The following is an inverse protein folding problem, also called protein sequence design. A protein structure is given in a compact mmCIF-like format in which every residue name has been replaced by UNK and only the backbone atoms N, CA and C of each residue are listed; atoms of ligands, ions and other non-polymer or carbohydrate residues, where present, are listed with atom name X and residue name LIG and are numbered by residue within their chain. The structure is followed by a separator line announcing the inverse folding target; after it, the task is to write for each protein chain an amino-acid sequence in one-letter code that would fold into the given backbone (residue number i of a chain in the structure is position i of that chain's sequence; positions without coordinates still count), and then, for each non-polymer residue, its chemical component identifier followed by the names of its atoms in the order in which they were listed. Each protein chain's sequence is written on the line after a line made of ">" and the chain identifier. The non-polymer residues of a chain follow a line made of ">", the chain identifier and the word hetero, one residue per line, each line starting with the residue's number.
data_IF_197875403167
#
_entry.id   IF_197875403167
#
_cell.length_a   1.000
_cell.length_b   1.000
_cell.length_c   1.000
_cell.angle_alpha   90.00
_cell.angle_beta   90.00
_cell.angle_gamma   90.00
#
_symmetry.space_group_name_H-M   'P 1'
#
loop_
_entity.id
_entity.type
_entity.pdbx_description
1 polymer ?
#
# COMPACT_ATOMS: atom_id res chain seq x y z
N UNK A 1 -10.54 4.66 15.83
CA UNK A 1 -10.19 4.28 14.47
C UNK A 1 -9.99 2.91 14.39
N UNK A 2 -9.10 2.29 14.82
CA UNK A 2 -8.65 0.97 13.87
C UNK A 2 -9.47 0.08 14.64
N UNK A 3 -9.86 0.25 15.71
CA UNK A 3 -11.37 -0.88 16.17
C UNK A 3 -12.41 -1.19 15.36
N UNK A 4 -12.66 0.63 14.56
CA UNK A 4 -13.74 0.58 13.53
C UNK A 4 -13.71 -0.54 12.40
N UNK A 5 -12.60 -0.27 11.74
CA UNK A 5 -12.16 -1.27 10.94
C UNK A 5 -11.91 -2.82 10.86
N UNK A 6 -11.10 -2.75 12.21
CA UNK A 6 -11.58 -4.65 12.31
C UNK A 6 -13.13 -4.53 12.74
N UNK A 7 -13.84 -4.12 13.45
CA UNK A 7 -15.37 -4.66 13.31
C UNK A 7 -15.81 -4.46 11.80
N UNK A 8 -15.39 -3.58 11.11
CA UNK A 8 -15.79 -3.93 9.59
C UNK A 8 -15.30 -4.78 8.38
N UNK A 9 -14.28 -5.70 9.09
CA UNK A 9 -14.01 -7.30 8.66
C UNK A 9 -12.54 -6.65 8.28
N UNK A 10 -11.73 -5.75 8.88
CA UNK A 10 -10.35 -5.51 8.09
C UNK A 10 -9.44 -6.28 9.17
N UNK A 11 -8.99 -6.99 8.57
CA UNK A 11 -7.55 -8.16 9.48
C UNK A 11 -6.31 -7.25 8.87
N UNK A 12 -5.30 -7.94 10.22
CA UNK A 12 -3.92 -6.89 10.46
C UNK A 12 -3.07 -8.33 8.76
N UNK A 13 -3.67 -9.03 8.28
CA UNK A 13 -3.45 -10.26 7.45
C UNK A 13 -3.52 -9.48 5.70
N UNK A 14 -5.14 -8.75 5.90
CA UNK A 14 -5.34 -8.74 5.03
C UNK A 14 -4.26 -6.92 4.82
N UNK A 15 -4.63 -5.68 5.61
CA UNK A 15 -3.38 -5.07 5.70
C UNK A 15 -1.68 -5.39 4.93
N UNK A 16 -1.40 -6.55 5.82
CA UNK A 16 0.10 -6.27 5.28
C UNK A 16 -0.32 -7.33 3.57
N UNK A 17 -0.55 -7.63 3.63
CA UNK A 17 -0.91 -8.21 2.01
C UNK A 17 -1.88 -7.21 1.30
N UNK A 18 -2.08 -5.94 1.39
CA UNK A 18 -1.90 -4.85 0.32
C UNK A 18 -0.70 -4.50 0.36
N UNK A 19 -0.37 -4.05 1.23
CA UNK A 19 1.24 -3.37 1.54
C UNK A 19 1.96 -4.16 0.57
N UNK A 20 2.15 -5.08 0.40
CA UNK A 20 2.69 -6.34 -0.49
C UNK A 20 2.23 -5.84 -1.85
N UNK A 21 1.25 -5.86 -2.10
CA UNK A 21 0.58 -5.90 -3.34
C UNK A 21 0.42 -4.27 -3.58
N UNK A 22 0.76 -2.88 -3.06
CA UNK A 22 1.29 -2.42 -3.54
C UNK A 22 2.48 -1.49 -3.92
N UNK A 23 3.53 -2.35 -3.34
CA UNK A 23 4.64 -2.75 -3.98
C UNK A 23 4.98 -3.80 -5.49
N UNK A 24 4.18 -4.49 -5.86
CA UNK A 24 3.91 -5.28 -6.99
C UNK A 24 3.18 -4.00 -7.76
N UNK A 25 2.21 -3.32 -7.57
CA UNK A 25 1.48 -2.60 -8.20
C UNK A 25 2.40 -1.30 -8.80
N UNK A 26 2.89 -0.76 -7.82
CA UNK A 26 3.63 0.44 -8.09
C UNK A 26 4.34 0.27 -9.28
N UNK A 27 5.84 -1.28 -9.58
CA UNK A 27 6.69 -1.70 -10.35
C UNK A 27 5.83 -1.72 -11.69
N UNK A 28 4.53 -2.70 -11.86
CA UNK A 28 3.69 -2.82 -12.68
C UNK A 28 3.35 -2.00 -13.15
N UNK A 29 3.25 -0.40 -12.63
CA UNK A 29 2.51 0.97 -13.02
C UNK A 29 3.89 1.47 -13.81
N UNK A 30 4.70 1.83 -12.73
CA UNK A 30 5.90 2.47 -13.51
C UNK A 30 6.28 1.73 -14.72
N UNK A 31 6.38 0.62 -15.06
CA UNK A 31 6.36 0.15 -16.59
C UNK A 31 5.63 0.27 -17.32
N UNK A 32 3.98 0.18 -17.05
CA UNK A 32 2.98 0.35 -18.11
C UNK A 32 2.89 2.24 -18.33
N UNK A 33 3.44 3.09 -17.42
CA UNK A 33 2.65 4.36 -17.43
C UNK A 33 4.63 5.06 -18.28
N UNK A 34 5.25 4.38 -19.10
CA UNK A 34 6.47 4.75 -19.41
C UNK A 34 7.54 5.18 -18.61
N UNK A 35 7.57 4.50 -17.56
CA UNK A 35 9.09 4.17 -16.54
C UNK A 35 9.92 3.60 -17.11
N UNK A 36 10.01 3.07 -18.31
CA UNK A 36 11.45 2.79 -19.58
C UNK A 36 11.91 3.99 -20.10
N UNK A 37 10.68 4.72 -20.62
CA UNK A 37 10.76 5.45 -21.73
C UNK A 37 11.77 6.49 -20.86
N UNK A 38 12.45 7.69 -21.79
CA UNK A 38 12.82 8.89 -21.53
C UNK A 38 11.65 9.97 -21.61
N UNK A 39 12.52 11.26 -20.47
CA UNK A 39 11.46 12.21 -20.86
C UNK A 39 10.29 12.48 -19.95
N UNK A 40 9.39 13.09 -20.48
CA UNK A 40 7.93 13.72 -19.64
C UNK A 40 7.30 11.79 -19.34
N UNK A 41 7.36 11.40 -20.08
CA UNK A 41 6.35 9.58 -20.08
C UNK A 41 7.50 8.82 -19.12
N UNK A 42 8.61 9.09 -19.04
CA UNK A 42 9.31 8.65 -18.35
C UNK A 42 9.02 8.94 -16.51
N UNK A 43 9.18 10.36 -16.74
CA UNK A 43 8.70 11.56 -15.07
C UNK A 43 7.06 11.09 -14.29
N UNK A 44 6.37 10.70 -15.53
CA UNK A 44 4.98 10.42 -14.77
C UNK A 44 4.91 9.62 -14.26
N UNK A 45 5.66 7.90 -15.43
CA UNK A 45 5.59 7.01 -14.38
C UNK A 45 5.94 6.70 -13.53
N UNK A 46 7.70 7.32 -13.16
CA UNK A 46 8.07 7.07 -11.88
C UNK A 46 7.51 7.67 -11.14
N UNK A 47 6.96 9.26 -10.92
CA UNK A 47 6.12 9.63 -9.88
C UNK A 47 4.63 8.74 -9.51
N UNK A 48 4.04 8.54 -10.43
CA UNK A 48 2.70 7.81 -10.09
C UNK A 48 3.26 6.21 -9.69
N UNK A 49 4.19 5.68 -10.13
CA UNK A 49 5.12 4.17 -9.25
C UNK A 49 5.22 4.47 -7.43
N UNK A 50 5.85 5.82 -7.74
CA UNK A 50 6.70 6.02 -6.45
C UNK A 50 4.92 6.35 -5.47
N UNK A 51 4.18 7.01 -5.67
CA UNK A 51 3.07 7.10 -5.39
C UNK A 51 2.13 5.82 -4.58
N UNK A 52 1.81 5.01 -5.61
CA UNK A 52 1.28 3.94 -5.52
C UNK A 52 2.46 2.97 -4.01
N UNK A 53 3.65 3.33 -4.14
CA UNK A 53 4.74 2.50 -3.58
C UNK A 53 4.73 2.90 -2.16
N UNK A 54 4.38 4.08 -2.36
CA UNK A 54 4.46 4.77 -0.45
C UNK A 54 3.43 4.28 0.27
N UNK A 55 2.46 3.72 -0.35
CA UNK A 55 1.07 3.04 -0.03
C UNK A 55 1.57 1.81 1.50
N UNK A 56 2.80 1.01 1.31
CA UNK A 56 3.14 -0.10 1.90
C UNK A 56 3.64 0.62 3.39
N UNK A 57 4.11 1.12 3.67
CA UNK A 57 4.31 1.64 5.07
C UNK A 57 2.82 2.11 5.75
N UNK A 58 2.06 2.60 5.09
CA UNK A 58 0.96 2.78 6.13
C UNK A 58 -0.11 1.80 5.74
N UNK A 59 -0.14 0.58 4.96
CA UNK A 59 -0.65 -0.78 5.04
C UNK A 59 -0.01 -1.15 6.35
N UNK A 60 1.51 -1.74 6.45
CA UNK A 60 2.11 -2.15 7.42
C UNK A 60 1.60 -1.69 8.92
N UNK A 61 1.64 -0.02 8.68
CA UNK A 61 1.20 0.30 10.49
C UNK A 61 -0.06 -0.09 10.72
N UNK A 62 -1.12 0.14 9.56
CA UNK A 62 -2.58 -0.26 9.71
C UNK A 62 -2.54 -1.78 10.45
N UNK A 63 -1.93 -2.41 9.92
CA UNK A 63 -1.52 -3.90 10.09
C UNK A 63 -1.15 -4.46 11.69
N UNK A 64 -0.10 -4.01 12.01
CA UNK A 64 0.87 -3.78 12.95
C UNK A 64 -0.57 -3.05 14.34
N UNK A 65 -0.98 -2.46 13.84
CA UNK A 65 -1.99 -1.41 14.91
C UNK A 65 -3.20 -2.18 14.80
N UNK A 66 -2.94 -3.07 14.09
CA UNK A 66 -4.88 -4.30 14.45
C UNK A 66 -4.31 -5.72 15.10
N UNK A 67 -3.35 -5.79 15.09
CA UNK A 67 -2.37 -6.80 15.58
C UNK A 67 -2.53 -7.07 16.92
N UNK A 68 -2.01 -5.48 17.03
CA UNK A 68 -1.91 -5.51 18.96
C UNK A 68 -2.61 -4.59 19.47
N UNK A 69 -4.22 -4.84 18.67
CA UNK A 69 -5.22 -4.20 19.64
C UNK A 69 -5.42 -5.04 20.32
N UNK A 70 -5.36 -4.81 21.74
CA UNK A 70 -5.71 -5.66 22.96
C UNK A 70 -7.66 -5.58 23.09
N UNK A 71 -7.66 -6.52 22.65
CA UNK A 71 -9.60 -7.04 23.11
C UNK A 71 -10.00 -6.86 24.82
N UNK A 72 -9.77 -5.25 25.14
CA UNK A 72 -10.39 -4.86 25.85
C UNK A 72 -12.14 -5.44 25.49
N UNK A 73 -12.44 -6.48 26.92
CA UNK A 73 -13.94 -6.32 26.83
C UNK A 73 -14.46 -5.41 27.61
#
# INVERSE_FOLDING_TARGET
>A
MLRKLKSLGYSANLSYALGFLSVIASIAIWFTQGGTDGGEAGASGERFGIFIGLWAPTFMSIGNGIDNLSDDK
#
